data_IF_712820527724
#
_entry.id   IF_712820527724
#
_cell.length_a   1.000
_cell.length_b   1.000
_cell.length_c   1.000
_cell.angle_alpha   90.00
_cell.angle_beta   90.00
_cell.angle_gamma   90.00
#
_symmetry.space_group_name_H-M   'P 1'
#
loop_
_entity.id
_entity.type
_entity.pdbx_description
1 polymer ?
#
# COMPACT_ATOMS: atom_id res chain seq x y z
N UNK A 1 1.37 25.88 -67.63
CA UNK A 1 1.92 25.08 -67.76
C UNK A 1 2.25 24.72 -69.29
N UNK A 2 3.70 25.31 -69.71
CA UNK A 2 3.82 24.98 -70.87
C UNK A 2 3.29 23.33 -71.57
N UNK A 3 2.60 23.14 -72.72
CA UNK A 3 2.37 21.70 -73.54
C UNK A 3 3.57 21.14 -73.43
N UNK A 4 4.04 19.93 -72.83
CA UNK A 4 5.11 18.81 -72.13
C UNK A 4 4.57 17.72 -73.52
N UNK A 5 3.52 18.08 -74.18
CA UNK A 5 2.80 17.19 -75.43
C UNK A 5 3.78 17.56 -77.24
N UNK A 6 3.82 18.60 -77.07
CA UNK A 6 3.73 19.31 -78.47
C UNK A 6 5.18 18.47 -78.88
N UNK A 7 5.14 17.71 -79.60
CA UNK A 7 6.26 17.03 -80.15
C UNK A 7 6.66 15.12 -79.82
N UNK A 8 5.83 14.60 -78.67
CA UNK A 8 6.37 13.51 -78.55
C UNK A 8 5.26 12.57 -79.01
N UNK A 9 5.41 11.34 -79.32
CA UNK A 9 4.92 10.13 -80.29
C UNK A 9 3.54 9.89 -79.29
N UNK A 10 2.64 9.18 -79.42
CA UNK A 10 1.50 8.54 -78.83
C UNK A 10 1.92 7.61 -78.03
N UNK A 11 2.99 7.14 -78.24
CA UNK A 11 3.94 5.64 -77.51
C UNK A 11 4.74 6.54 -76.40
N UNK A 12 5.10 7.67 -76.38
CA UNK A 12 6.18 8.17 -75.47
C UNK A 12 5.31 9.46 -74.41
N UNK A 13 3.88 9.05 -75.04
CA UNK A 13 2.81 10.03 -74.06
C UNK A 13 1.96 8.62 -73.01
N UNK A 14 1.98 7.41 -74.09
CA UNK A 14 1.19 5.94 -73.28
C UNK A 14 2.30 5.89 -71.71
N UNK A 15 3.75 5.31 -72.67
CA UNK A 15 4.88 5.02 -71.40
C UNK A 15 4.97 6.13 -70.24
N UNK A 16 5.06 7.57 -70.15
CA UNK A 16 5.40 8.15 -69.31
C UNK A 16 4.12 8.18 -68.38
N UNK A 17 2.76 7.65 -69.02
CA UNK A 17 1.84 7.87 -68.03
C UNK A 17 1.70 6.35 -66.99
N UNK A 18 2.01 5.12 -67.37
CA UNK A 18 2.73 4.41 -67.27
C UNK A 18 2.97 4.00 -66.09
N UNK A 19 4.46 4.76 -66.43
CA UNK A 19 5.59 5.26 -65.44
C UNK A 19 5.29 5.52 -64.18
N UNK A 20 4.55 6.83 -64.67
CA UNK A 20 3.75 7.62 -62.97
C UNK A 20 3.23 6.91 -62.69
N UNK A 21 1.79 6.11 -63.22
CA UNK A 21 1.07 5.54 -62.65
C UNK A 21 1.55 4.43 -61.93
N UNK A 22 2.63 3.43 -62.24
CA UNK A 22 3.71 2.59 -61.46
C UNK A 22 3.95 3.13 -60.24
N UNK A 23 4.52 4.41 -60.44
CA UNK A 23 5.32 5.22 -59.39
C UNK A 23 4.42 5.46 -58.27
N UNK A 24 3.43 6.04 -58.42
CA UNK A 24 2.50 6.60 -57.89
C UNK A 24 1.75 5.21 -57.13
N UNK A 25 1.49 4.30 -57.84
CA UNK A 25 0.87 2.74 -57.18
C UNK A 25 1.99 2.27 -55.78
N UNK A 26 3.01 2.25 -56.58
CA UNK A 26 3.98 2.05 -55.19
C UNK A 26 4.18 2.57 -54.24
N UNK A 27 4.02 4.13 -54.47
CA UNK A 27 3.99 5.04 -53.23
C UNK A 27 3.14 4.93 -52.48
N UNK A 28 1.77 4.84 -52.92
CA UNK A 28 0.29 4.52 -52.47
C UNK A 28 0.46 3.28 -51.47
N UNK A 29 1.00 2.55 -52.42
CA UNK A 29 0.93 0.91 -51.18
C UNK A 29 2.11 1.24 -50.25
N UNK A 30 3.03 1.99 -50.28
CA UNK A 30 4.07 2.25 -49.19
C UNK A 30 3.46 2.91 -48.19
N UNK A 31 2.44 3.99 -48.45
CA UNK A 31 1.77 5.02 -47.48
C UNK A 31 0.68 3.88 -46.61
N UNK A 32 -0.14 3.27 -47.61
CA UNK A 32 -1.46 2.49 -46.57
C UNK A 32 -0.02 1.57 -45.94
N UNK A 33 0.77 0.97 -45.82
CA UNK A 33 1.92 0.15 -45.19
C UNK A 33 2.06 0.95 -43.98
N UNK A 34 2.44 1.94 -44.08
CA UNK A 34 2.86 3.00 -43.08
C UNK A 34 1.36 3.25 -42.13
N UNK A 35 0.92 4.08 -43.49
CA UNK A 35 -0.92 4.19 -41.97
C UNK A 35 -1.28 3.18 -41.21
N UNK A 36 -1.40 1.87 -42.23
CA UNK A 36 -1.61 0.36 -40.93
C UNK A 36 -0.37 0.07 -39.96
N UNK A 37 0.64 0.92 -40.00
CA UNK A 37 1.69 0.66 -38.92
C UNK A 37 1.23 1.77 -37.77
N UNK A 38 0.94 2.55 -38.11
CA UNK A 38 0.35 3.64 -37.15
C UNK A 38 -0.63 3.76 -36.70
N UNK A 39 -1.90 3.05 -37.47
CA UNK A 39 -3.20 2.45 -36.46
C UNK A 39 -2.92 1.55 -36.00
N UNK A 40 -1.87 0.85 -35.89
CA UNK A 40 -1.76 -0.42 -35.07
C UNK A 40 -1.28 0.26 -33.93
N UNK A 41 0.15 1.02 -34.03
CA UNK A 41 0.10 2.24 -32.32
C UNK A 41 -0.76 3.12 -31.64
N UNK A 42 -1.77 3.45 -32.46
CA UNK A 42 -2.42 4.00 -31.95
C UNK A 42 -3.37 3.15 -31.08
N UNK A 43 -3.87 1.98 -31.73
CA UNK A 43 -4.78 1.19 -30.95
C UNK A 43 -3.77 0.72 -29.84
N UNK A 44 -3.19 0.23 -30.06
CA UNK A 44 -1.97 -0.54 -28.57
C UNK A 44 -2.12 0.85 -27.90
N UNK A 45 -1.76 1.98 -27.62
CA UNK A 45 -1.70 3.25 -26.56
C UNK A 45 -2.85 3.13 -26.65
N UNK A 46 -4.00 3.28 -27.08
CA UNK A 46 -5.53 3.28 -26.74
C UNK A 46 -5.59 2.21 -26.01
N UNK A 47 -5.27 0.99 -26.53
CA UNK A 47 -5.91 -0.07 -24.97
C UNK A 47 -4.97 0.42 -23.50
N UNK A 48 -3.47 0.68 -23.65
CA UNK A 48 -2.41 0.99 -22.68
C UNK A 48 -3.22 2.57 -21.54
N UNK A 49 -4.37 3.17 -22.25
CA UNK A 49 -4.77 4.35 -22.09
C UNK A 49 -5.98 3.83 -21.05
N UNK A 50 -6.69 2.70 -21.64
CA UNK A 50 -7.95 2.55 -21.07
C UNK A 50 -7.84 1.35 -19.76
N UNK A 51 -6.41 0.33 -19.77
CA UNK A 51 -5.91 0.01 -18.47
C UNK A 51 -5.60 0.94 -17.43
N UNK A 52 -4.86 2.05 -18.00
CA UNK A 52 -4.76 3.04 -17.05
C UNK A 52 -6.14 4.06 -16.21
N UNK A 53 -7.30 4.02 -17.18
CA UNK A 53 -7.90 4.85 -16.68
C UNK A 53 -9.11 4.20 -15.79
N UNK A 54 -8.64 2.35 -16.29
CA UNK A 54 -9.30 1.70 -14.64
C UNK A 54 -8.74 1.26 -13.87
N UNK A 55 -7.16 1.56 -13.43
CA UNK A 55 -6.34 1.35 -12.67
C UNK A 55 -7.16 2.95 -11.87
N UNK A 56 -7.00 4.05 -12.63
CA UNK A 56 -7.02 5.40 -11.69
C UNK A 56 -8.67 5.26 -11.45
N UNK A 57 -9.00 4.51 -11.99
CA UNK A 57 -10.90 4.71 -11.52
C UNK A 57 -11.23 3.61 -9.73
N UNK A 58 -9.93 2.85 -10.05
CA UNK A 58 -10.35 2.19 -8.94
C UNK A 58 -9.67 2.46 -7.71
N UNK A 59 -8.36 3.15 -7.96
CA UNK A 59 -7.49 4.57 -7.08
C UNK A 59 -8.79 5.21 -6.67
N UNK A 60 -9.73 5.88 -7.23
CA UNK A 60 -10.00 6.90 -6.93
C UNK A 60 -11.53 6.77 -5.82
N UNK A 61 -12.06 5.26 -6.36
CA UNK A 61 -12.97 4.53 -5.12
C UNK A 61 -12.29 4.24 -3.67
N UNK A 62 -11.27 4.10 -4.15
CA UNK A 62 -10.28 3.72 -2.76
C UNK A 62 -10.19 4.81 -1.92
N UNK A 63 -9.60 6.13 -2.41
CA UNK A 63 -9.54 7.25 -2.22
C UNK A 63 -10.90 7.97 -1.43
N UNK A 64 -12.27 8.22 -2.23
CA UNK A 64 -13.14 7.74 -1.80
C UNK A 64 -13.85 7.56 -0.66
N UNK A 65 -13.32 6.08 -0.81
CA UNK A 65 -13.94 5.23 0.51
C UNK A 65 -13.30 5.90 2.21
N UNK A 66 -11.83 5.95 1.88
CA UNK A 66 -10.52 6.53 2.80
C UNK A 66 -11.12 7.73 3.34
N UNK A 67 -11.67 8.87 2.37
CA UNK A 67 -12.02 9.93 2.68
C UNK A 67 -13.70 9.76 3.87
N UNK A 68 -14.38 8.93 3.28
CA UNK A 68 -15.59 8.69 4.19
C UNK A 68 -15.19 7.98 5.57
N UNK A 69 -13.86 7.04 5.60
CA UNK A 69 -13.73 6.54 7.11
C UNK A 69 -12.92 7.58 7.94
N UNK A 70 -12.03 8.70 7.10
CA UNK A 70 -11.62 9.48 7.70
C UNK A 70 -12.63 10.43 8.78
N UNK A 71 -13.30 10.68 7.72
CA UNK A 71 -14.85 11.66 7.86
C UNK A 71 -15.32 11.30 9.70
N UNK A 72 -15.66 9.54 9.27
CA UNK A 72 -16.50 8.85 10.39
C UNK A 72 -15.85 8.86 11.22
N UNK A 73 -14.17 8.44 11.73
CA UNK A 73 -13.33 8.75 12.40
C UNK A 73 -13.21 10.07 13.42
N UNK A 74 -13.03 11.03 12.87
CA UNK A 74 -13.17 12.66 13.06
C UNK A 74 -14.39 12.68 13.68
N UNK A 75 -15.65 12.20 13.28
CA UNK A 75 -16.99 12.45 14.02
C UNK A 75 -16.53 11.78 15.21
N UNK A 76 -16.50 10.15 15.14
CA UNK A 76 -16.29 9.78 16.53
C UNK A 76 -14.91 10.26 17.21
N UNK A 77 -13.83 10.64 17.23
CA UNK A 77 -13.56 11.40 17.89
C UNK A 77 -14.01 12.74 18.63
N UNK A 78 -14.62 13.42 17.94
CA UNK A 78 -15.22 14.61 18.57
C UNK A 78 -16.39 14.57 19.43
N UNK A 79 -17.37 13.15 18.94
CA UNK A 79 -18.25 12.53 20.08
C UNK A 79 -17.95 11.99 21.40
N UNK A 80 -16.10 11.43 21.53
CA UNK A 80 -15.55 10.86 22.24
C UNK A 80 -15.42 11.80 23.32
N UNK A 81 -14.51 13.02 22.77
CA UNK A 81 -14.04 13.98 23.29
C UNK A 81 -15.75 14.79 24.08
N UNK A 82 -16.55 15.71 23.44
CA UNK A 82 -17.18 15.65 23.83
C UNK A 82 -17.96 15.06 24.97
N UNK A 83 -18.32 13.71 25.16
CA UNK A 83 -18.91 12.82 26.16
C UNK A 83 -17.77 12.98 27.28
N UNK A 84 -16.56 12.75 27.04
CA UNK A 84 -15.42 13.30 28.19
C UNK A 84 -15.66 13.95 28.76
N UNK A 85 -15.23 16.16 28.58
CA UNK A 85 -15.77 16.48 28.37
C UNK A 85 -16.70 16.63 29.36
N UNK A 86 -18.12 15.83 29.09
CA UNK A 86 -19.04 16.10 29.75
C UNK A 86 -18.72 15.32 31.54
N UNK A 87 -18.65 13.92 30.78
CA UNK A 87 -18.06 13.38 32.46
C UNK A 87 -16.45 14.07 33.33
N UNK A 88 -15.97 14.60 32.61
CA UNK A 88 -15.41 15.42 33.39
C UNK A 88 -15.49 16.32 34.47
N UNK A 89 -16.70 17.24 33.46
CA UNK A 89 -17.45 18.32 34.29
C UNK A 89 -18.32 17.67 35.33
N UNK A 90 -19.04 16.08 35.05
CA UNK A 90 -19.51 16.20 36.29
C UNK A 90 -18.55 15.74 37.19
N UNK A 91 -17.87 14.65 37.21
CA UNK A 91 -16.63 14.24 38.10
C UNK A 91 -16.03 15.38 38.91
N UNK A 92 -15.68 16.41 38.09
CA UNK A 92 -15.37 17.75 38.99
C UNK A 92 -16.54 18.41 39.67
N UNK A 93 -17.81 18.60 39.43
CA UNK A 93 -19.02 18.79 40.64
C UNK A 93 -18.77 17.63 41.83
N UNK A 94 -18.95 16.66 41.33
CA UNK A 94 -18.90 15.30 42.26
C UNK A 94 -17.65 15.36 43.25
N UNK A 95 -17.06 15.90 42.66
CA UNK A 95 -15.47 15.74 43.33
C UNK A 95 -15.53 17.00 44.31
N UNK A 96 -15.59 18.28 43.79
CA UNK A 96 -15.77 19.45 44.63
C UNK A 96 -16.79 19.23 45.97
N UNK A 97 -17.73 18.86 45.72
CA UNK A 97 -18.84 18.96 47.00
C UNK A 97 -18.48 17.39 48.04
N UNK A 98 -17.79 16.23 47.53
CA UNK A 98 -17.22 15.81 48.32
C UNK A 98 -16.20 16.20 48.93
N UNK A 99 -15.22 17.07 48.51
CA UNK A 99 -14.05 17.73 49.08
C UNK A 99 -14.16 18.03 50.34
N UNK A 100 -15.44 19.20 50.33
CA UNK A 100 -15.95 19.47 51.90
C UNK A 100 -15.96 18.51 53.13
N UNK A 101 -16.06 17.29 52.71
CA UNK A 101 -16.52 16.45 53.60
C UNK A 101 -15.27 15.22 53.46
N UNK A 102 -13.92 15.53 53.35
CA UNK A 102 -12.97 14.64 53.06
C UNK A 102 -11.86 14.25 54.58
N UNK A 103 -11.71 13.59 54.80
CA UNK A 103 -10.46 13.50 55.71
C UNK A 103 -9.14 13.41 55.73
N UNK A 104 -8.23 13.26 56.53
CA UNK A 104 -7.10 13.90 56.53
C UNK A 104 -6.67 12.23 55.25
N UNK A 105 -6.83 11.25 55.25
CA UNK A 105 -6.30 10.00 54.89
C UNK A 105 -6.31 9.84 53.56
N UNK A 106 -8.21 10.21 53.04
CA UNK A 106 -8.26 10.58 51.59
C UNK A 106 -7.83 11.50 51.08
N UNK A 107 -7.18 12.53 51.71
CA UNK A 107 -6.52 14.03 51.01
C UNK A 107 -5.12 13.11 50.58
N UNK A 108 -4.57 12.49 51.64
CA UNK A 108 -3.00 12.14 51.59
C UNK A 108 -3.00 11.04 50.21
N UNK A 109 -4.42 9.92 49.79
CA UNK A 109 -4.33 8.99 48.47
C UNK A 109 -4.32 9.74 47.49
N UNK A 110 -5.03 11.35 47.75
CA UNK A 110 -5.31 12.14 46.09
C UNK A 110 -3.86 12.36 45.86
N UNK A 111 -3.34 13.22 47.08
CA UNK A 111 -2.08 13.47 46.94
C UNK A 111 -0.76 12.51 46.07
N UNK A 112 -1.57 11.17 46.57
CA UNK A 112 -0.86 9.81 45.85
C UNK A 112 -0.83 9.75 44.53
N UNK A 113 -2.44 10.00 44.22
CA UNK A 113 -2.66 9.42 42.56
C UNK A 113 -2.29 10.56 41.70
N UNK A 114 -2.45 11.78 42.38
CA UNK A 114 -2.08 12.73 41.23
C UNK A 114 -0.54 12.74 40.83
N UNK A 115 0.44 12.89 41.89
CA UNK A 115 1.80 12.39 41.71
C UNK A 115 1.81 10.48 40.31
N UNK A 116 1.57 9.43 40.35
CA UNK A 116 0.82 8.85 39.88
C UNK A 116 0.62 9.05 38.48
N UNK A 117 -0.40 10.24 38.47
CA UNK A 117 -0.67 10.60 37.17
C UNK A 117 0.39 10.96 36.53
N UNK A 118 1.14 12.43 37.20
CA UNK A 118 2.53 13.41 36.78
C UNK A 118 3.30 11.98 36.10
N UNK A 119 4.18 11.02 36.68
CA UNK A 119 4.85 9.92 36.58
C UNK A 119 4.51 9.19 35.42
N UNK A 120 2.99 8.95 35.09
CA UNK A 120 2.62 8.32 33.71
C UNK A 120 2.46 8.98 32.25
N UNK A 121 2.01 10.65 32.89
CA UNK A 121 1.92 11.58 31.71
C UNK A 121 3.57 11.84 31.79
N UNK A 122 4.83 11.74 32.34
CA UNK A 122 6.24 11.76 32.26
C UNK A 122 6.59 10.65 31.04
N UNK A 123 6.35 9.49 31.28
CA UNK A 123 6.11 8.22 30.97
C UNK A 123 5.69 8.66 29.38
N UNK A 124 4.42 8.73 28.95
CA UNK A 124 3.96 8.97 27.93
C UNK A 124 4.70 9.88 27.26
N UNK A 125 4.89 11.06 27.47
CA UNK A 125 5.97 11.95 26.69
C UNK A 125 7.40 11.25 26.33
N UNK A 126 8.28 10.80 26.91
CA UNK A 126 9.10 10.16 26.76
C UNK A 126 9.02 9.09 25.83
N UNK A 127 8.08 8.19 26.11
CA UNK A 127 7.81 7.18 24.92
C UNK A 127 7.32 7.74 23.42
N UNK A 128 6.98 9.39 23.58
CA UNK A 128 6.93 9.81 22.26
C UNK A 128 8.28 10.26 21.72
N UNK A 129 8.60 10.89 22.31
CA UNK A 129 10.18 11.09 22.51
C UNK A 129 11.11 10.25 21.40
N UNK A 130 10.95 9.36 22.06
CA UNK A 130 11.29 8.00 21.82
C UNK A 130 11.49 7.25 20.58
N UNK A 131 10.06 7.22 20.07
CA UNK A 131 9.58 6.89 18.94
C UNK A 131 10.10 7.79 17.92
N UNK A 132 10.20 9.50 18.23
CA UNK A 132 10.70 10.41 17.31
C UNK A 132 12.16 10.13 16.95
N UNK A 133 12.79 9.66 18.17
CA UNK A 133 14.00 9.09 18.13
C UNK A 133 14.49 8.96 17.01
N UNK A 134 13.63 7.24 17.45
CA UNK A 134 13.51 6.30 16.23
C UNK A 134 13.19 6.97 14.54
N UNK A 135 12.56 7.17 14.70
CA UNK A 135 12.19 7.90 13.47
C UNK A 135 13.16 8.47 12.44
N UNK A 136 13.77 9.61 13.59
CA UNK A 136 15.06 10.65 13.14
C UNK A 136 16.18 9.50 13.00
N UNK A 137 16.94 8.20 13.54
CA UNK A 137 17.83 7.26 13.06
C UNK A 137 17.34 6.72 12.22
N UNK A 138 15.76 6.37 11.80
CA UNK A 138 15.72 5.73 10.82
C UNK A 138 15.70 6.45 9.52
N UNK A 139 15.72 8.01 9.20
CA UNK A 139 15.39 8.67 8.21
C UNK A 139 17.09 9.11 8.02
N UNK A 140 17.93 9.24 9.17
CA UNK A 140 19.24 9.19 9.00
C UNK A 140 19.77 8.20 8.39
N UNK A 141 19.50 6.74 8.84
CA UNK A 141 19.61 5.89 8.17
C UNK A 141 19.38 5.67 6.57
N UNK A 142 18.34 5.65 6.35
CA UNK A 142 17.83 5.95 4.82
C UNK A 142 18.55 6.95 4.33
N UNK A 143 19.07 8.28 4.53
CA UNK A 143 20.13 9.22 4.10
C UNK A 143 21.20 8.74 4.08
N UNK A 144 21.98 7.42 4.39
CA UNK A 144 22.90 7.07 4.70
C UNK A 144 23.25 6.04 3.17
N UNK A 145 22.17 5.60 2.40
CA UNK A 145 21.79 4.33 1.56
C UNK A 145 22.01 5.45 0.54
N UNK A 146 22.67 6.88 0.48
CA UNK A 146 22.44 7.66 -0.79
C UNK A 146 21.57 8.32 -1.24
N UNK A 147 21.78 9.34 -1.98
CA UNK A 147 21.21 9.97 -2.19
C UNK A 147 19.60 10.16 -3.11
N UNK A 148 18.58 10.67 -2.90
CA UNK A 148 17.25 9.87 -3.32
C UNK A 148 17.07 10.24 -4.85
N UNK A 149 17.75 11.84 -4.97
CA UNK A 149 17.19 12.09 -6.44
C UNK A 149 18.76 11.06 -6.97
N UNK A 150 19.39 10.67 -6.85
CA UNK A 150 20.55 9.92 -7.96
C UNK A 150 19.84 8.36 -8.34
N UNK A 151 19.88 8.09 -9.45
CA UNK A 151 19.28 6.72 -9.92
C UNK A 151 19.62 5.47 -9.00
N UNK A 152 21.11 5.87 -8.54
CA UNK A 152 21.98 4.54 -7.79
C UNK A 152 21.51 4.91 -6.56
N UNK A 153 21.12 5.90 -5.89
CA UNK A 153 20.68 5.96 -4.28
C UNK A 153 19.35 5.92 -4.33
N UNK A 154 18.37 5.78 -5.37
CA UNK A 154 16.88 5.01 -5.46
C UNK A 154 17.43 3.77 -5.34
N UNK A 155 18.35 2.92 -6.20
CA UNK A 155 17.85 1.78 -6.17
C UNK A 155 18.66 1.26 -5.22
N UNK A 156 19.98 1.92 -4.58
CA UNK A 156 20.31 1.42 -3.29
C UNK A 156 19.21 0.98 -2.17
N UNK A 157 18.79 2.10 -2.18
CA UNK A 157 17.35 2.39 -1.15
C UNK A 157 15.95 0.96 -1.46
N UNK A 158 15.88 0.83 -2.45
CA UNK A 158 15.14 -0.16 -3.00
C UNK A 158 15.38 -1.23 -2.25
N UNK A 159 17.07 -1.92 -2.64
CA UNK A 159 17.83 -2.73 -2.61
C UNK A 159 17.56 -2.91 -0.99
N UNK A 160 17.62 -2.42 -0.49
CA UNK A 160 17.73 -2.10 1.29
C UNK A 160 16.23 -2.70 1.80
N UNK A 161 15.01 -1.62 0.65
CA UNK A 161 13.90 -2.13 1.35
C UNK A 161 13.64 -3.51 0.78
N UNK A 162 14.17 -4.19 -0.08
CA UNK A 162 13.61 -5.47 -0.56
C UNK A 162 14.49 -6.38 0.80
N UNK A 163 15.36 -6.28 1.11
CA UNK A 163 16.23 -7.19 1.97
C UNK A 163 15.52 -7.20 3.23
N UNK A 164 15.27 -5.84 3.97
CA UNK A 164 14.35 -6.00 4.91
C UNK A 164 13.07 -6.60 4.87
N UNK A 165 12.14 -6.64 3.53
CA UNK A 165 10.92 -7.49 3.08
C UNK A 165 11.19 -8.66 3.44
N UNK A 166 12.23 -9.25 2.86
CA UNK A 166 12.84 -10.63 2.69
C UNK A 166 13.01 -10.82 3.84
N UNK A 167 14.05 -10.21 4.96
CA UNK A 167 14.20 -11.02 6.14
C UNK A 167 12.87 -10.80 7.26
N UNK A 168 12.07 -10.08 7.07
CA UNK A 168 10.53 -9.79 7.54
C UNK A 168 10.06 -11.35 7.35
N UNK A 169 10.32 -11.16 6.03
CA UNK A 169 9.16 -12.96 5.33
C UNK A 169 9.76 -14.20 5.88
N UNK A 170 11.21 -13.95 5.76
CA UNK A 170 11.83 -15.01 6.49
C UNK A 170 11.53 -15.30 8.02
N UNK A 171 11.33 -14.50 8.71
CA UNK A 171 11.25 -14.23 9.84
C UNK A 171 9.48 -14.81 10.10
N UNK A 172 8.82 -14.58 9.26
CA UNK A 172 7.37 -15.01 9.60
C UNK A 172 7.52 -16.13 8.68
N UNK A 173 7.86 -16.87 7.96
CA UNK A 173 8.32 -18.07 7.96
C UNK A 173 8.57 -19.12 9.08
N UNK A 174 9.89 -18.77 10.03
CA UNK A 174 10.09 -19.20 10.86
C UNK A 174 9.27 -19.50 11.53
N UNK A 175 8.30 -18.55 12.07
CA UNK A 175 7.22 -18.62 12.92
C UNK A 175 6.12 -19.10 12.47
N UNK A 176 5.59 -19.31 11.21
CA UNK A 176 4.48 -20.33 10.69
C UNK A 176 5.35 -21.54 11.18
N UNK A 177 6.87 -22.03 10.73
CA UNK A 177 7.56 -23.37 11.08
C UNK A 177 7.01 -24.00 12.17
N UNK A 178 7.49 -22.87 13.47
CA UNK A 178 7.36 -23.42 14.89
C UNK A 178 5.69 -23.25 14.98
N UNK A 179 4.94 -22.55 14.77
CA UNK A 179 3.46 -23.32 14.86
C UNK A 179 3.06 -24.30 13.66
N UNK A 180 3.34 -24.97 13.31
CA UNK A 180 3.48 -26.33 12.08
C UNK A 180 4.04 -27.18 13.30
N UNK A 181 5.47 -26.97 13.75
CA UNK A 181 5.83 -28.23 14.31
C UNK A 181 5.03 -28.55 15.66
N UNK A 182 4.50 -27.00 16.16
CA UNK A 182 3.79 -27.23 17.70
C UNK A 182 2.52 -27.67 17.77
N UNK A 183 1.86 -28.27 16.49
CA UNK A 183 0.58 -28.64 15.88
C UNK A 183 1.37 -29.84 15.84
N UNK A 184 2.22 -30.61 14.51
CA UNK A 184 3.03 -31.68 15.06
C UNK A 184 2.78 -32.57 16.14
N UNK A 185 3.50 -31.56 17.22
CA UNK A 185 3.87 -32.26 18.02
C UNK A 185 2.58 -32.29 19.29
N UNK A 186 1.99 -31.42 18.91
CA UNK A 186 0.24 -32.00 19.32
C UNK A 186 -0.44 -33.10 18.83
N UNK A 187 -0.19 -33.79 17.67
CA UNK A 187 -0.53 -34.97 17.02
C UNK A 187 -0.13 -35.94 17.11
N UNK A 188 1.19 -36.57 18.03
CA UNK A 188 1.51 -37.79 18.47
C UNK A 188 0.51 -38.28 19.26
N UNK A 189 -0.63 -38.77 19.15
CA UNK A 189 -1.21 -39.36 20.60
C UNK A 189 -2.67 -40.47 20.17
N UNK A 190 -2.96 -40.62 18.55
CA UNK A 190 -4.12 -41.29 18.09
C UNK A 190 -4.01 -42.20 17.51
N UNK A 191 -2.20 -42.73 17.30
CA UNK A 191 -1.86 -43.79 16.63
C UNK A 191 -1.14 -44.68 17.36
N UNK A 192 -1.44 -45.39 18.56
CA UNK A 192 -0.68 -46.21 19.39
C UNK A 192 -1.73 -46.67 20.20
N UNK A 193 -2.68 -47.51 20.20
CA UNK A 193 -3.59 -48.49 20.86
C UNK A 193 -3.14 -49.89 20.08
N UNK A 194 -2.18 -50.98 20.90
CA UNK A 194 -2.05 -52.14 20.83
C UNK A 194 -3.06 -52.83 20.77
N UNK A 195 -3.28 -54.24 20.34
CA UNK A 195 -4.22 -55.20 19.97
C UNK A 195 -4.83 -55.55 21.09
N UNK A 196 -6.56 -55.62 21.31
CA UNK A 196 -6.76 -56.72 21.84
C UNK A 196 -7.58 -57.75 21.20
N UNK A 197 -6.60 -58.93 21.20
CA UNK A 197 -6.82 -60.23 20.25
C UNK A 197 -6.64 -61.23 21.83
N UNK A 198 -8.04 -61.76 22.09
CA UNK A 198 -8.20 -62.92 22.84
C UNK A 198 -8.67 -62.68 23.92
N UNK A 199 -9.62 -63.02 25.27
CA UNK A 199 -9.87 -64.52 25.23
C UNK A 199 -11.21 -64.56 25.57
N UNK A 200 -12.12 -65.35 24.67
CA UNK A 200 -13.16 -66.38 25.11
C UNK A 200 -12.91 -67.27 26.03
N UNK A 201 -12.85 -67.19 27.75
CA UNK A 201 -13.82 -68.36 27.78
C UNK A 201 -14.97 -68.29 29.22
N UNK A 202 -15.91 -68.84 28.34
CA UNK A 202 -16.18 -70.21 28.90
C UNK A 202 -16.42 -70.22 30.22
N UNK A 203 -17.43 -70.24 31.16
CA UNK A 203 -18.33 -70.95 32.15
C UNK A 203 -19.76 -70.32 32.48
#
# INVERSE_FOLDING_TARGET
MPNQLAGKSLEDIITGWQQELEKHSVAFVGQARLLAAWDGAVLANRHALLDVEQELRAVHAGQDALERQLDMIETHQKEVHDSLVSVEAEAERLFTAERALMDADTQDRDRLYGRAQAVSGALSVLATELTRSVDQVNDLAAASLGDPSTPMGSVVRVLNGQLQALGQLEGRIEELNGQLDALKVAAPGLAGGSGFGGMIRAA
#
